data_IF_302860997961
#
_entry.id   IF_302860997961
#
_cell.length_a   1.000
_cell.length_b   1.000
_cell.length_c   1.000
_cell.angle_alpha   90.00
_cell.angle_beta   90.00
_cell.angle_gamma   90.00
#
_symmetry.space_group_name_H-M   'P 1'
#
loop_
_entity.id
_entity.type
_entity.pdbx_description
1 polymer ?
#
# COMPACT_ATOMS: atom_id res chain seq x y z
N UNK A 1 -12.29 -31.66 6.31
CA UNK A 1 -12.25 -29.63 5.82
C UNK A 1 -12.06 -30.32 4.14
N UNK A 2 -12.44 -29.04 3.46
CA UNK A 2 -11.90 -28.87 1.66
C UNK A 2 -10.48 -28.53 1.39
N UNK A 3 -9.50 -29.32 0.90
CA UNK A 3 -8.49 -29.00 0.29
C UNK A 3 -8.25 -27.51 -0.06
N UNK A 4 -9.42 -26.99 -0.83
CA UNK A 4 -10.07 -25.91 -1.41
C UNK A 4 -9.92 -24.62 -0.63
N UNK A 5 -10.20 -24.27 0.67
CA UNK A 5 -10.02 -24.04 1.71
C UNK A 5 -8.44 -23.89 2.52
N UNK A 6 -8.06 -24.96 2.41
CA UNK A 6 -6.61 -24.90 2.85
C UNK A 6 -5.38 -23.92 1.48
N UNK A 7 -6.07 -23.78 0.75
CA UNK A 7 -5.22 -22.96 -0.47
C UNK A 7 -5.60 -21.93 -0.84
N UNK A 8 -5.96 -21.20 0.31
CA UNK A 8 -6.59 -19.94 -0.10
C UNK A 8 -5.80 -18.82 1.05
N UNK A 9 -4.94 -18.12 0.40
CA UNK A 9 -3.74 -17.49 1.41
C UNK A 9 -4.58 -15.66 1.35
N UNK A 10 -4.39 -15.03 2.08
CA UNK A 10 -4.82 -13.47 2.11
C UNK A 10 -3.77 -12.28 1.92
N UNK A 11 -3.92 -11.66 1.17
CA UNK A 11 -2.44 -10.67 1.31
C UNK A 11 -3.32 -9.30 1.63
N UNK A 12 -2.70 -8.57 2.22
CA UNK A 12 -2.85 -7.25 2.74
C UNK A 12 -1.76 -6.33 2.26
N UNK A 13 -2.57 -5.51 1.29
CA UNK A 13 -1.71 -3.79 0.93
C UNK A 13 -1.72 -2.73 1.80
N UNK A 14 -0.79 -2.77 2.20
CA UNK A 14 -0.80 -1.10 3.27
C UNK A 14 -0.62 -0.22 2.37
N UNK A 15 -1.38 0.84 1.91
CA UNK A 15 -1.36 2.41 1.19
C UNK A 15 -1.04 3.33 1.87
N UNK A 16 0.17 4.04 1.50
CA UNK A 16 0.83 5.68 1.84
C UNK A 16 0.56 6.51 1.41
N UNK A 17 0.58 6.51 -0.14
CA UNK A 17 0.22 7.54 -0.95
C UNK A 17 -0.97 7.69 -1.91
N UNK A 18 -0.35 7.44 -3.20
CA UNK A 18 -2.10 7.39 -4.17
C UNK A 18 -3.06 6.53 -3.96
N UNK A 19 -2.40 5.47 -3.35
CA UNK A 19 -3.01 4.12 -2.98
C UNK A 19 -4.43 4.44 -2.35
N UNK A 20 -4.05 5.21 -1.47
CA UNK A 20 -5.03 5.61 -0.24
C UNK A 20 -6.28 5.89 -1.00
N UNK A 21 -6.41 6.70 -2.05
CA UNK A 21 -7.67 7.15 -3.30
C UNK A 21 -8.01 6.76 -4.20
N UNK A 22 -7.02 6.01 -4.90
CA UNK A 22 -7.01 5.44 -6.10
C UNK A 22 -6.16 3.80 -6.18
N UNK A 23 -6.77 2.98 -5.49
CA UNK A 23 -5.78 1.81 -5.58
C UNK A 23 -5.49 1.07 -6.67
N UNK A 24 -6.20 0.99 -8.15
CA UNK A 24 -5.78 0.87 -9.34
C UNK A 24 -5.65 -0.90 -9.22
N UNK A 25 -6.44 -1.87 -8.26
CA UNK A 25 -6.30 -3.74 -8.10
C UNK A 25 -8.01 -3.39 -7.70
N UNK A 26 -8.27 -4.91 -7.89
CA UNK A 26 -9.46 -5.41 -7.49
C UNK A 26 -8.68 -5.99 -6.13
N UNK A 27 -10.02 -5.17 -4.70
CA UNK A 27 -10.01 -5.95 -3.35
C UNK A 27 -11.30 -6.17 -3.42
N UNK A 28 -11.15 -7.16 -1.88
CA UNK A 28 -12.19 -7.55 -1.54
C UNK A 28 -12.88 -6.97 -0.03
N UNK A 29 -11.52 -6.42 0.81
CA UNK A 29 -11.95 -5.53 1.97
C UNK A 29 -10.99 -4.43 1.97
N UNK A 30 -11.64 -2.99 2.75
CA UNK A 30 -10.53 -2.03 2.66
C UNK A 30 -11.21 -1.46 3.94
N UNK A 31 -9.73 -1.31 5.01
CA UNK A 31 -9.72 -0.96 6.51
C UNK A 31 -9.17 0.30 6.64
N UNK A 32 -9.53 0.96 7.63
CA UNK A 32 -8.53 2.18 8.20
C UNK A 32 -7.62 1.97 9.28
N UNK A 33 -6.46 2.03 9.19
CA UNK A 33 -5.30 1.94 10.35
C UNK A 33 -4.04 2.38 9.63
N UNK A 34 -2.55 2.19 10.39
CA UNK A 34 -1.63 2.66 10.42
C UNK A 34 -0.51 1.56 10.43
N UNK A 35 0.52 2.28 10.11
CA UNK A 35 2.01 1.28 10.25
C UNK A 35 2.73 2.35 10.92
N UNK A 36 3.64 1.82 12.20
CA UNK A 36 4.61 2.33 12.86
C UNK A 36 5.94 2.43 12.88
N UNK A 37 6.64 3.41 13.50
CA UNK A 37 8.04 3.50 13.22
C UNK A 37 8.21 3.60 11.82
N UNK A 38 7.23 4.13 11.03
CA UNK A 38 7.49 4.94 9.62
C UNK A 38 6.72 6.43 9.85
N UNK A 39 7.03 7.05 9.05
CA UNK A 39 6.72 8.00 8.12
C UNK A 39 6.27 8.72 7.12
N UNK A 40 5.61 9.37 6.16
CA UNK A 40 5.74 9.98 5.08
C UNK A 40 6.54 10.74 5.23
N UNK A 41 7.16 10.97 3.73
CA UNK A 41 7.98 11.73 3.35
C UNK A 41 7.62 12.30 1.74
N UNK A 42 7.53 13.30 1.87
CA UNK A 42 7.88 13.62 -0.38
C UNK A 42 9.38 13.93 -0.80
N UNK A 43 10.09 13.33 -0.53
CA UNK A 43 11.41 12.89 -0.86
C UNK A 43 11.84 12.53 -2.26
N UNK A 44 11.11 11.77 -2.74
CA UNK A 44 11.19 10.57 -4.17
C UNK A 44 11.18 11.52 -5.83
N UNK A 45 12.08 11.64 -6.09
CA UNK A 45 11.58 12.12 -7.43
C UNK A 45 10.88 11.58 -8.18
N UNK A 46 9.89 11.85 -8.99
CA UNK A 46 8.86 11.69 -10.40
C UNK A 46 8.92 12.27 -11.27
N UNK A 47 9.22 11.77 -12.32
CA UNK A 47 9.51 12.11 -13.72
C UNK A 47 8.22 11.83 -14.57
N UNK A 48 7.58 10.36 -14.33
CA UNK A 48 6.65 10.01 -15.44
C UNK A 48 5.29 10.34 -14.73
N UNK A 49 4.54 10.57 -13.46
CA UNK A 49 3.07 10.62 -13.30
C UNK A 49 2.50 12.10 -12.96
N UNK A 50 3.83 12.78 -11.59
CA UNK A 50 3.64 13.90 -10.94
C UNK A 50 4.49 15.27 -11.67
N UNK A 51 5.92 14.68 -12.42
CA UNK A 51 6.52 15.73 -12.89
C UNK A 51 7.22 15.25 -14.57
N UNK A 52 7.78 15.89 -14.60
CA UNK A 52 8.54 15.97 -16.32
C UNK A 52 9.90 15.86 -15.93
N UNK A 53 10.40 16.30 -17.63
CA UNK A 53 11.52 16.55 -17.53
C UNK A 53 12.31 17.62 -16.11
N UNK A 54 11.28 18.12 -15.54
CA UNK A 54 11.18 18.75 -14.02
C UNK A 54 10.63 18.08 -13.08
N UNK A 55 11.71 17.21 -11.98
CA UNK A 55 10.65 16.50 -11.09
C UNK A 55 9.86 16.65 -10.40
N UNK A 56 8.94 16.36 -10.45
CA UNK A 56 8.25 16.72 -8.61
C UNK A 56 8.55 15.60 -7.95
N UNK A 57 7.83 15.81 -6.48
CA UNK A 57 8.50 15.00 -5.34
C UNK A 57 7.06 14.43 -4.83
N UNK A 58 7.05 13.21 -4.99
CA UNK A 58 6.48 12.17 -4.53
C UNK A 58 6.50 11.26 -3.25
N UNK A 59 5.25 10.86 -2.81
CA UNK A 59 5.28 10.56 -1.08
C UNK A 59 6.19 8.94 -1.58
N UNK A 60 7.46 8.64 -0.22
CA UNK A 60 7.33 7.63 0.46
C UNK A 60 6.76 7.16 1.99
N UNK A 61 7.29 6.00 1.90
CA UNK A 61 7.94 5.83 3.59
C UNK A 61 9.39 5.55 4.08
N UNK A 62 9.87 6.69 5.27
CA UNK A 62 10.81 6.29 5.55
C UNK A 62 10.44 5.79 7.16
N UNK A 63 12.01 4.97 6.97
CA UNK A 63 11.72 4.50 8.86
C UNK A 63 12.00 5.71 9.65
N UNK A 64 11.16 6.02 10.78
CA UNK A 64 11.28 6.94 12.00
C UNK A 64 10.81 6.42 13.22
N UNK A 65 11.62 5.90 14.10
CA UNK A 65 11.34 5.19 15.31
C UNK A 65 10.12 6.18 15.80
N UNK A 66 9.41 5.76 16.56
CA UNK A 66 8.40 6.35 16.94
C UNK A 66 7.18 7.30 16.13
N UNK A 67 7.53 7.25 14.91
CA UNK A 67 6.27 7.99 13.88
C UNK A 67 5.31 6.98 13.67
N UNK A 68 3.97 7.60 13.63
CA UNK A 68 2.33 7.34 13.25
C UNK A 68 2.12 7.42 11.50
N UNK A 69 2.30 6.16 10.59
CA UNK A 69 1.59 6.63 9.33
C UNK A 69 0.12 6.09 9.23
N UNK A 70 -0.71 6.93 9.44
CA UNK A 70 -2.06 6.64 9.49
C UNK A 70 -2.94 6.70 7.90
N UNK A 71 -3.04 5.38 7.76
CA UNK A 71 -3.00 5.25 6.09
C UNK A 71 -4.70 4.05 6.35
N UNK A 72 -4.85 3.42 4.81
CA UNK A 72 -5.68 2.23 4.41
C UNK A 72 -4.87 0.91 4.31
N UNK A 73 -5.64 -0.40 4.61
CA UNK A 73 -5.04 -1.10 4.09
C UNK A 73 -6.14 -2.30 2.91
N UNK A 74 -5.83 -2.83 2.13
CA UNK A 74 -6.17 -3.38 1.01
C UNK A 74 -6.31 -4.90 1.18
N UNK A 75 -7.45 -5.61 1.70
CA UNK A 75 -7.22 -7.06 1.48
C UNK A 75 -7.42 -8.25 0.43
N UNK A 76 -7.33 -9.17 0.21
CA UNK A 76 -7.46 -9.83 -1.58
C UNK A 76 -7.04 -11.05 -0.92
N UNK A 77 -8.39 -12.05 -0.93
CA UNK A 77 -7.84 -13.32 -1.31
C UNK A 77 -7.35 -13.73 -2.05
N UNK A 78 -6.19 -14.93 -2.50
CA UNK A 78 -5.34 -14.92 -3.18
C UNK A 78 -5.27 -16.67 -3.51
N UNK A 79 -5.70 -17.63 -4.65
CA UNK A 79 -5.59 -18.71 -4.33
C UNK A 79 -3.90 -18.93 -4.85
N UNK A 80 -3.17 -19.79 -3.80
CA UNK A 80 -2.06 -20.59 -4.39
C UNK A 80 -1.43 -20.64 -5.39
N UNK A 81 -2.39 -20.71 -6.76
CA UNK A 81 -1.46 -21.17 -7.46
C UNK A 81 -1.76 -20.28 -9.34
N UNK A 82 -2.18 -19.13 -8.72
CA UNK A 82 -1.75 -17.88 -10.23
C UNK A 82 -0.34 -17.29 -10.00
#
# INVERSE_FOLDING_TARGET
MDKDELLKMVLWVFSYGSLVWNPGFNFDERIVGYNKDYRRAFNIACINHRGTLHPARTCTLEAKKGAICLSRGYGQMRRIHD
#
